data_IF_909268876947
#
_entry.id   IF_909268876947
#
_cell.length_a   1.000
_cell.length_b   1.000
_cell.length_c   1.000
_cell.angle_alpha   90.00
_cell.angle_beta   90.00
_cell.angle_gamma   90.00
#
_symmetry.space_group_name_H-M   'P 1'
#
loop_
_entity.id
_entity.type
_entity.pdbx_description
1 polymer ?
#
# COMPACT_ATOMS: atom_id res chain seq x y z
N UNK A 1 -14.12 -10.00 6.81
CA UNK A 1 -13.17 -8.83 6.18
C UNK A 1 -12.22 -8.42 7.59
N UNK A 2 -11.02 -8.32 7.68
CA UNK A 2 -10.00 -7.83 8.65
C UNK A 2 -10.07 -6.67 8.63
N UNK A 3 -10.38 -5.69 9.45
CA UNK A 3 -10.18 -4.39 9.58
C UNK A 3 -9.15 -4.08 11.16
N UNK A 4 -8.45 -3.37 10.70
CA UNK A 4 -7.29 -3.33 11.58
C UNK A 4 -6.53 -1.41 11.25
N UNK A 5 -7.14 -0.60 12.09
CA UNK A 5 -6.61 0.94 12.13
C UNK A 5 -5.15 1.14 12.69
N UNK A 6 -4.99 0.25 13.71
CA UNK A 6 -3.56 0.80 14.23
C UNK A 6 -2.73 0.15 12.98
N UNK A 7 -2.89 -1.12 12.29
CA UNK A 7 -1.97 -1.89 11.38
C UNK A 7 -1.87 -0.60 9.91
N UNK A 8 -2.53 0.55 10.01
CA UNK A 8 -2.55 1.53 8.71
C UNK A 8 -1.66 2.41 9.17
N UNK A 9 -2.05 3.15 10.93
CA UNK A 9 -1.32 4.26 11.41
C UNK A 9 0.09 4.09 11.70
N UNK A 10 0.73 2.73 11.18
CA UNK A 10 2.15 2.66 11.31
C UNK A 10 2.62 2.81 10.01
N UNK A 11 2.27 3.22 8.83
CA UNK A 11 3.24 3.48 7.91
C UNK A 11 3.25 4.50 8.03
N UNK A 12 3.05 5.76 9.11
CA UNK A 12 2.98 6.69 8.80
C UNK A 12 4.37 7.10 9.61
N UNK A 13 5.27 7.92 8.98
CA UNK A 13 6.41 7.85 9.25
C UNK A 13 7.61 6.97 8.98
N UNK A 14 7.07 5.90 8.77
CA UNK A 14 7.90 4.81 8.35
C UNK A 14 8.63 5.06 6.99
N UNK A 15 9.66 4.20 6.38
CA UNK A 15 10.31 3.99 5.37
C UNK A 15 9.46 3.35 4.36
N UNK A 16 9.39 3.79 2.78
CA UNK A 16 8.50 3.27 1.95
C UNK A 16 9.20 2.08 1.63
N UNK A 17 8.50 0.76 1.38
CA UNK A 17 8.56 -0.34 1.04
C UNK A 17 8.63 -1.18 -0.39
N UNK A 18 7.59 -0.39 -1.25
CA UNK A 18 7.90 -0.70 -2.28
C UNK A 18 8.87 -0.09 -3.46
N UNK A 19 9.34 0.69 -3.09
CA UNK A 19 10.39 1.14 -3.52
C UNK A 19 10.81 1.53 -5.45
N UNK A 20 9.58 1.72 -5.49
CA UNK A 20 9.75 1.91 -7.38
C UNK A 20 10.67 2.45 -7.77
N UNK A 21 11.89 2.16 -8.41
CA UNK A 21 12.95 3.32 -9.03
C UNK A 21 12.08 3.63 -10.01
N UNK A 22 12.74 5.64 -10.35
CA UNK A 22 12.60 6.85 -10.95
C UNK A 22 10.86 7.34 -10.57
N UNK A 23 10.30 6.28 -8.95
CA UNK A 23 9.03 7.11 -9.23
C UNK A 23 9.17 6.93 -7.38
N UNK A 24 9.65 6.35 -6.36
CA UNK A 24 9.90 6.60 -4.94
C UNK A 24 10.62 7.88 -4.53
N UNK A 25 10.19 8.59 -4.19
CA UNK A 25 10.93 10.19 -4.09
C UNK A 25 11.68 10.08 -2.75
N UNK A 26 11.11 8.81 -1.73
CA UNK A 26 11.70 8.50 -0.28
C UNK A 26 11.09 9.28 0.83
N UNK A 27 10.31 10.36 0.90
CA UNK A 27 9.90 11.08 1.47
C UNK A 27 8.51 10.28 2.65
N UNK A 28 9.29 10.08 3.82
CA UNK A 28 8.52 9.47 4.91
C UNK A 28 7.33 9.98 5.61
N UNK A 29 7.15 11.56 5.33
CA UNK A 29 6.11 12.07 5.94
C UNK A 29 5.23 11.95 4.34
N UNK A 30 5.34 11.60 3.52
CA UNK A 30 3.94 10.71 2.43
C UNK A 30 3.71 9.40 2.90
N UNK A 31 4.22 8.74 3.44
CA UNK A 31 4.56 7.24 3.79
C UNK A 31 3.02 7.07 4.07
N UNK A 32 1.96 6.24 3.66
CA UNK A 32 0.75 5.65 3.76
C UNK A 32 0.46 3.76 3.43
N UNK A 33 -0.32 3.56 4.15
CA UNK A 33 -0.39 2.02 4.17
C UNK A 33 -1.45 2.08 2.71
N UNK A 34 -1.07 1.51 1.68
CA UNK A 34 -1.50 0.91 0.49
C UNK A 34 -2.01 -0.31 0.58
N UNK A 35 -3.50 -0.68 -0.10
CA UNK A 35 -3.81 -1.88 -0.14
C UNK A 35 -3.93 -2.76 -1.26
N UNK A 36 -2.98 -3.68 -1.10
CA UNK A 36 -3.21 -4.99 -2.73
C UNK A 36 -4.48 -4.34 -3.50
N UNK A 37 -4.10 -5.01 -4.27
CA UNK A 37 -5.55 -4.79 -5.89
C UNK A 37 -5.51 -6.24 -6.13
N UNK A 38 -5.21 -7.08 -5.78
CA UNK A 38 -5.68 -8.55 -6.22
C UNK A 38 -6.33 -9.27 -5.23
N UNK A 39 -7.25 -9.91 -6.15
CA UNK A 39 -8.35 -10.76 -5.28
C UNK A 39 -8.45 -11.52 -4.14
N UNK A 40 -6.91 -12.52 -4.24
CA UNK A 40 -6.83 -13.36 -3.36
C UNK A 40 -6.55 -12.41 -1.83
N UNK A 41 -6.31 -11.32 -2.15
CA UNK A 41 -6.59 -10.08 -0.26
C UNK A 41 -7.67 -10.18 0.25
N UNK A 42 -8.93 -10.62 -0.80
CA UNK A 42 -10.28 -10.04 -0.52
C UNK A 42 -10.39 -8.76 -0.81
N UNK A 43 -9.92 -8.57 -2.25
CA UNK A 43 -10.08 -7.08 -3.12
C UNK A 43 -11.40 -8.11 -4.02
N UNK A 44 -12.26 -6.66 -4.15
CA UNK A 44 -13.83 -6.94 -4.74
C UNK A 44 -14.28 -5.39 -5.27
N UNK A 45 -14.06 -5.54 -6.38
CA UNK A 45 -15.17 -4.29 -6.96
C UNK A 45 -14.70 -2.83 -6.26
N UNK A 46 -15.34 -2.46 -5.72
CA UNK A 46 -15.56 -1.16 -4.57
C UNK A 46 -14.59 -1.53 -3.42
N UNK A 47 -15.00 -2.89 -2.76
CA UNK A 47 -14.10 -3.31 -1.70
C UNK A 47 -12.49 -2.97 -1.30
N UNK A 48 -12.13 -2.82 -0.76
CA UNK A 48 -10.69 -2.56 -0.53
C UNK A 48 -10.34 -4.06 0.18
N UNK A 49 -8.87 -4.66 -0.14
CA UNK A 49 -8.62 -6.02 -0.05
C UNK A 49 -8.38 -5.51 2.00
N UNK A 50 -8.10 -6.53 2.60
CA UNK A 50 -8.14 -6.69 3.89
C UNK A 50 -6.90 -5.94 4.60
N UNK A 51 -6.79 -5.47 5.71
CA UNK A 51 -5.55 -4.44 6.30
C UNK A 51 -4.46 -5.41 6.70
N UNK A 52 -4.29 -6.55 6.88
CA UNK A 52 -3.14 -7.44 6.60
C UNK A 52 -2.08 -7.38 4.89
N UNK A 53 -2.99 -7.17 4.04
CA UNK A 53 -2.74 -7.21 2.91
C UNK A 53 -1.99 -5.39 2.33
N UNK A 54 -1.69 -5.03 3.25
CA UNK A 54 -0.69 -3.76 2.74
C UNK A 54 0.36 -3.64 2.95
N UNK A 55 0.78 -2.62 1.81
CA UNK A 55 2.45 -2.08 1.99
C UNK A 55 2.46 -0.68 1.97
N UNK A 56 3.76 -0.18 2.85
CA UNK A 56 3.88 0.77 3.02
C UNK A 56 4.47 1.44 1.69
N UNK A 57 3.79 2.82 1.07
CA UNK A 57 4.21 3.81 0.10
C UNK A 57 4.26 4.96 0.04
N UNK A 58 5.39 5.85 -0.35
CA UNK A 58 5.10 7.21 -0.30
C UNK A 58 4.57 7.64 -1.33
N UNK A 59 4.00 8.77 -1.60
CA UNK A 59 2.53 9.78 -2.31
C UNK A 59 3.07 9.27 -3.58
N UNK A 60 4.32 9.14 -3.97
CA UNK A 60 3.95 9.14 -5.91
C UNK A 60 4.28 7.58 -5.94
N UNK A 61 4.51 6.82 -5.30
CA UNK A 61 4.50 5.27 -4.91
C UNK A 61 2.96 4.57 -4.77
N UNK A 62 2.01 5.43 -4.11
CA UNK A 62 0.69 5.08 -3.37
C UNK A 62 -0.55 4.59 -5.13
N UNK A 63 -0.42 5.39 -5.63
CA UNK A 63 -0.93 5.25 -7.31
C UNK A 63 -0.63 4.30 -7.96
N UNK A 64 0.53 4.14 -7.77
CA UNK A 64 1.29 2.87 -8.74
C UNK A 64 0.83 1.37 -8.11
N UNK A 65 0.89 1.43 -7.05
CA UNK A 65 0.65 0.28 -6.38
C UNK A 65 -0.84 -0.19 -6.40
N UNK A 66 -1.84 0.56 -6.40
CA UNK A 66 -3.58 0.27 -6.83
C UNK A 66 -3.89 -0.22 -8.20
N UNK A 67 -2.52 0.12 -9.30
CA UNK A 67 -2.62 -0.26 -10.68
C UNK A 67 -2.04 -1.97 -11.05
N UNK A 68 -2.05 -2.79 -10.32
CA UNK A 68 -1.89 -3.92 -10.12
C UNK A 68 -0.20 -4.60 -10.55
N UNK A 69 0.75 -3.52 -10.06
CA UNK A 69 1.91 -3.47 -9.82
C UNK A 69 2.68 -4.57 -8.65
N UNK A 70 1.32 -5.12 -7.64
CA UNK A 70 1.40 -5.82 -6.53
C UNK A 70 1.78 -7.47 -7.08
N UNK A 71 1.92 -7.83 -8.53
CA UNK A 71 2.14 -9.27 -8.98
C UNK A 71 3.63 -9.23 -8.79
N UNK A 72 4.74 -8.48 -8.79
CA UNK A 72 5.83 -8.28 -8.97
C UNK A 72 6.43 -7.90 -7.48
N UNK A 73 5.45 -7.74 -5.85
CA UNK A 73 6.21 -7.89 -4.67
C UNK A 73 5.56 -8.72 -3.96
#
# INVERSE_FOLDING_TARGET
MYRNPALLALAKGMPCKIRVPGVCCGDRQTVVACHSNQSRHGKAGWLKAHDWATAWGAGRVTPISTRNHWRDL
#
